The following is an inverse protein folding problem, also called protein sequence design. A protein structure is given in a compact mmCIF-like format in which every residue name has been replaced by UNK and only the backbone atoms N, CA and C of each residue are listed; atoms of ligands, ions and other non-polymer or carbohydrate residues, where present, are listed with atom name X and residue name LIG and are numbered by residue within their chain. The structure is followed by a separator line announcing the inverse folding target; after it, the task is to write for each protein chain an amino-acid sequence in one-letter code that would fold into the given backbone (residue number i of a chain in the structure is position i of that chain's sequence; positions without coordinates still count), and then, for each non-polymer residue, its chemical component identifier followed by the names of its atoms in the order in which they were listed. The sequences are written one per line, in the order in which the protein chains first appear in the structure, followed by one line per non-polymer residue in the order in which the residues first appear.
data_IF_898187717774
#
_entry.id   IF_898187717774
#
_cell.length_a   1.000
_cell.length_b   1.000
_cell.length_c   1.000
_cell.angle_alpha   90.00
_cell.angle_beta   90.00
_cell.angle_gamma   90.00
#
_symmetry.space_group_name_H-M   'P 1'
#
loop_
_entity.id
_entity.type
_entity.pdbx_description
1 polymer ?
#
# COMPACT_ATOMS: atom_id res chain seq x y z
N UNK A 1 13.98 1.57 -15.86
CA UNK A 1 14.31 2.26 -16.77
C UNK A 1 13.89 3.63 -17.04
N UNK A 2 14.34 4.57 -17.18
CA UNK A 2 13.86 6.08 -16.93
C UNK A 2 13.14 6.72 -17.96
N UNK A 3 12.73 6.08 -19.29
CA UNK A 3 12.01 6.38 -20.12
C UNK A 3 10.76 5.64 -19.72
N UNK A 4 10.89 4.55 -19.30
CA UNK A 4 9.82 4.06 -18.52
C UNK A 4 8.88 4.40 -17.71
N UNK A 5 10.04 4.86 -16.64
CA UNK A 5 9.53 5.87 -15.19
C UNK A 5 8.73 7.50 -15.95
N UNK A 6 9.33 7.81 -16.49
CA UNK A 6 9.08 9.29 -16.87
C UNK A 6 7.38 9.56 -17.94
N UNK A 7 7.78 7.97 -18.90
CA UNK A 7 6.39 7.85 -19.35
C UNK A 7 4.52 7.21 -18.51
N UNK A 8 5.62 7.05 -17.13
CA UNK A 8 4.43 6.58 -16.53
C UNK A 8 4.35 7.60 -14.79
N UNK A 9 4.95 8.80 -15.17
CA UNK A 9 5.02 9.97 -14.01
C UNK A 9 4.15 10.91 -14.74
N UNK A 10 2.84 11.02 -13.06
CA UNK A 10 2.37 11.82 -13.13
C UNK A 10 2.60 13.17 -11.83
N UNK A 11 3.30 14.22 -12.15
CA UNK A 11 3.75 15.71 -11.29
C UNK A 11 4.01 17.11 -12.30
N UNK A 12 4.12 17.67 -11.60
CA UNK A 12 4.67 18.82 -12.34
C UNK A 12 6.09 19.01 -11.74
N UNK A 13 7.17 19.44 -12.62
CA UNK A 13 8.26 19.52 -11.72
C UNK A 13 9.19 21.15 -11.84
N UNK A 14 9.27 21.56 -10.85
CA UNK A 14 9.76 23.22 -11.05
C UNK A 14 11.15 22.75 -11.05
N UNK A 15 11.92 22.49 -11.38
CA UNK A 15 13.39 22.09 -11.45
C UNK A 15 13.81 20.76 -12.31
N UNK A 16 15.06 20.51 -13.03
CA UNK A 16 15.13 19.22 -13.54
C UNK A 16 17.12 19.33 -13.07
N UNK A 17 17.61 18.35 -12.60
CA UNK A 17 18.75 18.36 -12.78
C UNK A 17 19.17 17.02 -13.79
N UNK A 18 19.53 17.35 -14.87
CA UNK A 18 19.70 16.31 -16.06
C UNK A 18 20.86 15.84 -16.41
N UNK A 19 21.60 14.98 -14.85
CA UNK A 19 23.16 14.39 -15.16
C UNK A 19 22.93 13.32 -14.92
N UNK A 20 22.54 12.88 -16.64
CA UNK A 20 22.92 11.80 -17.24
C UNK A 20 24.74 11.62 -17.84
N UNK A 21 25.01 10.05 -18.13
CA UNK A 21 26.09 9.93 -18.68
C UNK A 21 26.48 10.48 -19.83
N UNK A 22 27.11 10.67 -20.45
CA UNK A 22 27.71 11.62 -21.60
C UNK A 22 26.87 10.89 -23.08
N UNK A 23 26.43 11.79 -23.52
CA UNK A 23 25.56 11.32 -24.38
C UNK A 23 25.78 10.20 -25.51
N UNK A 24 26.91 10.47 -25.78
CA UNK A 24 27.69 9.30 -26.64
C UNK A 24 28.22 8.07 -26.17
N UNK A 25 27.97 8.03 -24.46
CA UNK A 25 28.50 6.55 -24.23
C UNK A 25 26.68 6.28 -23.68
N UNK A 26 25.82 7.04 -23.65
CA UNK A 26 24.12 6.64 -22.82
C UNK A 26 23.48 7.23 -23.74
N UNK A 27 23.21 7.02 -24.85
CA UNK A 27 22.18 7.85 -25.74
C UNK A 27 20.90 7.54 -25.31
N UNK A 28 20.04 6.79 -24.42
CA UNK A 28 19.10 6.22 -23.92
C UNK A 28 18.41 7.35 -23.25
N UNK A 29 19.49 8.08 -22.05
CA UNK A 29 18.97 9.08 -21.33
C UNK A 29 18.93 10.31 -21.94
N UNK A 30 19.33 10.56 -23.45
CA UNK A 30 19.04 12.01 -24.34
C UNK A 30 18.24 11.75 -25.06
N UNK A 31 17.52 10.61 -25.39
CA UNK A 31 16.81 10.30 -26.56
C UNK A 31 15.26 11.54 -26.68
N UNK A 32 14.83 11.35 -27.67
CA UNK A 32 13.71 12.37 -27.87
C UNK A 32 12.36 12.32 -26.67
N UNK A 33 12.00 10.77 -26.74
CA UNK A 33 11.17 10.39 -26.29
C UNK A 33 11.00 10.86 -24.18
N UNK A 34 12.30 10.64 -23.65
CA UNK A 34 12.67 11.12 -22.71
C UNK A 34 12.84 12.61 -22.42
N UNK A 35 13.38 13.28 -23.20
CA UNK A 35 13.50 14.64 -23.28
C UNK A 35 12.14 15.40 -23.20
N UNK A 36 11.02 14.81 -24.23
CA UNK A 36 9.81 15.30 -24.36
C UNK A 36 8.58 15.38 -23.13
N UNK A 37 9.32 13.99 -22.58
CA UNK A 37 8.40 13.45 -20.92
C UNK A 37 8.88 15.13 -19.43
N UNK A 38 10.10 14.86 -19.98
CA UNK A 38 10.85 16.02 -19.55
C UNK A 38 10.26 17.14 -19.40
N UNK A 39 10.16 17.71 -20.69
CA UNK A 39 9.32 18.84 -21.30
C UNK A 39 7.43 19.16 -20.48
N UNK A 40 6.72 17.98 -20.71
CA UNK A 40 5.58 17.65 -20.61
C UNK A 40 5.38 17.27 -19.09
N UNK A 41 6.39 17.45 -18.14
CA UNK A 41 6.12 16.98 -16.59
C UNK A 41 6.83 18.44 -16.09
N UNK A 42 7.54 19.10 -16.72
CA UNK A 42 7.85 20.21 -16.24
C UNK A 42 6.52 21.01 -16.25
N UNK A 43 6.62 22.22 -14.92
CA UNK A 43 5.83 23.40 -14.60
C UNK A 43 5.88 24.25 -15.55
N UNK A 44 4.89 25.28 -15.09
CA UNK A 44 4.73 26.27 -15.90
C UNK A 44 5.57 27.54 -15.27
N UNK A 45 7.00 27.78 -15.88
CA UNK A 45 8.40 28.56 -15.53
C UNK A 45 9.06 27.87 -14.43
N UNK A 46 8.88 26.28 -14.92
CA UNK A 46 9.98 25.63 -14.67
C UNK A 46 11.53 25.48 -15.47
N UNK A 47 12.36 24.81 -14.60
CA UNK A 47 14.09 25.04 -15.10
C UNK A 47 14.58 23.53 -15.27
N UNK A 48 15.57 23.81 -16.06
CA UNK A 48 16.68 22.37 -15.98
C UNK A 48 17.84 23.24 -16.25
N UNK A 49 18.72 22.13 -15.54
CA UNK A 49 20.04 22.27 -15.78
C UNK A 49 20.98 20.86 -16.03
N UNK A 50 21.84 20.82 -17.20
CA UNK A 50 22.46 19.92 -17.15
C UNK A 50 23.71 20.30 -17.98
N UNK A 51 25.36 19.68 -17.68
CA UNK A 51 26.66 19.70 -18.28
C UNK A 51 26.88 19.70 -19.42
N UNK A 52 26.06 18.80 -20.21
CA UNK A 52 26.13 19.37 -21.63
C UNK A 52 25.77 19.89 -22.55
N UNK A 53 26.22 20.35 -23.51
CA UNK A 53 25.83 21.07 -24.46
C UNK A 53 25.64 20.66 -25.81
N UNK A 54 25.54 19.29 -25.76
CA UNK A 54 25.47 18.42 -27.11
C UNK A 54 24.18 19.06 -28.08
N UNK A 55 24.64 19.02 -29.34
CA UNK A 55 23.96 19.86 -30.24
C UNK A 55 22.42 19.21 -30.11
N UNK A 56 22.74 17.76 -30.11
CA UNK A 56 21.37 17.16 -30.46
C UNK A 56 20.66 16.95 -28.78
N UNK A 57 21.25 17.37 -27.74
CA UNK A 57 20.42 17.55 -26.83
C UNK A 57 19.80 18.98 -26.43
N UNK A 58 20.18 19.82 -27.26
CA UNK A 58 19.87 21.34 -26.90
C UNK A 58 19.01 21.21 -28.14
N UNK A 59 18.75 20.50 -29.23
CA UNK A 59 17.29 20.51 -30.23
C UNK A 59 16.51 20.04 -29.46
N UNK A 60 16.21 19.15 -29.13
CA UNK A 60 15.68 17.59 -28.31
C UNK A 60 14.95 18.75 -27.19
N UNK A 61 15.68 19.45 -25.96
CA UNK A 61 15.08 20.31 -25.39
C UNK A 61 14.34 21.52 -25.62
N UNK A 62 14.85 22.38 -26.71
CA UNK A 62 14.39 23.54 -27.32
C UNK A 62 12.74 22.82 -27.77
N UNK A 63 12.57 21.69 -28.55
CA UNK A 63 11.51 21.01 -29.05
C UNK A 63 10.46 20.66 -28.11
N UNK A 64 11.14 20.12 -26.87
CA UNK A 64 10.26 19.94 -25.79
C UNK A 64 10.06 21.18 -24.87
N UNK A 65 9.79 22.47 -25.31
CA UNK A 65 9.57 23.52 -24.88
C UNK A 65 10.34 24.27 -24.08
N UNK A 66 11.17 24.50 -24.28
CA UNK A 66 12.55 25.06 -23.13
C UNK A 66 13.29 26.60 -24.46
N UNK A 67 13.35 27.38 -23.42
CA UNK A 67 14.10 28.14 -23.83
C UNK A 67 15.18 28.21 -22.87
N UNK A 68 16.71 27.78 -23.86
CA UNK A 68 17.91 27.27 -24.06
C UNK A 68 19.05 28.65 -23.40
N UNK A 69 20.03 28.57 -22.42
CA UNK A 69 20.79 29.26 -22.47
C UNK A 69 22.26 28.54 -21.90
N UNK A 70 23.21 28.99 -22.54
CA UNK A 70 24.56 28.19 -22.17
C UNK A 70 25.64 29.36 -21.44
N UNK A 71 25.51 28.91 -20.71
CA UNK A 71 26.54 29.31 -19.18
C UNK A 71 28.08 28.81 -19.00
N UNK A 72 28.84 29.27 -18.43
CA UNK A 72 30.09 28.83 -17.86
C UNK A 72 29.53 27.47 -17.09
N UNK A 73 30.87 26.49 -17.40
CA UNK A 73 30.12 24.92 -16.68
C UNK A 73 31.51 25.30 -15.46
N UNK A 74 31.01 24.19 -14.84
CA UNK A 74 31.89 24.44 -13.31
C UNK A 74 33.16 23.27 -13.78
N UNK A 75 34.52 23.45 -12.97
CA UNK A 75 35.31 22.25 -12.78
C UNK A 75 36.01 22.41 -14.19
N UNK A 76 36.16 21.38 -14.60
CA UNK A 76 36.68 21.00 -16.05
C UNK A 76 36.28 21.00 -17.12
N UNK A 77 34.83 21.20 -16.88
CA UNK A 77 33.87 21.36 -18.41
C UNK A 77 33.47 23.22 -18.56
N UNK A 78 33.85 23.63 -19.42
CA UNK A 78 34.09 24.88 -20.16
C UNK A 78 32.72 25.55 -20.45
N UNK A 79 31.59 24.55 -20.55
CA UNK A 79 29.86 24.97 -20.95
C UNK A 79 29.13 24.39 -19.98
N UNK A 80 27.82 24.70 -19.48
CA UNK A 80 26.47 23.79 -19.18
C UNK A 80 25.80 24.20 -19.88
N UNK A 81 24.58 23.59 -19.91
CA UNK A 81 23.31 24.27 -20.56
C UNK A 81 22.42 24.45 -19.43
N UNK A 82 21.59 25.56 -19.17
CA UNK A 82 20.25 25.48 -18.61
C UNK A 82 19.09 25.80 -19.36
N UNK A 83 18.04 25.15 -19.10
CA UNK A 83 17.02 25.94 -19.66
C UNK A 83 15.44 26.32 -18.78
N UNK A 84 14.40 27.57 -19.42
CA UNK A 84 13.45 27.75 -18.85
C UNK A 84 12.37 27.31 -19.36
N UNK A 85 11.04 26.88 -19.16
CA UNK A 85 10.01 26.75 -19.70
C UNK A 85 9.15 27.88 -20.98
N UNK A 86 8.53 27.92 -21.81
CA UNK A 86 8.61 28.85 -22.33
C UNK A 86 7.25 29.74 -22.11
N UNK A 87 6.43 28.85 -21.40
CA UNK A 87 4.98 29.57 -21.13
C UNK A 87 4.99 29.51 -19.45
N UNK A 88 4.39 30.53 -18.85
CA UNK A 88 4.41 30.05 -17.76
C UNK A 88 4.88 31.20 -16.68
N UNK A 89 4.75 31.34 -15.48
CA UNK A 89 5.04 31.82 -13.99
C UNK A 89 5.07 30.55 -13.34
N UNK A 90 6.04 30.44 -12.21
CA UNK A 90 5.97 29.77 -11.52
C UNK A 90 4.94 29.91 -10.32
N UNK A 91 3.88 29.59 -10.27
CA UNK A 91 3.24 30.14 -9.22
C UNK A 91 3.64 29.10 -7.57
N UNK A 92 3.76 31.05 -6.93
CA UNK A 92 4.32 29.74 -5.84
C UNK A 92 2.93 29.22 -4.71
N UNK A 93 3.41 28.04 -4.39
CA UNK A 93 2.55 27.29 -4.07
C UNK A 93 2.08 27.93 -2.79
N UNK A 94 0.87 28.00 -2.37
CA UNK A 94 0.42 28.90 -0.99
C UNK A 94 1.02 28.68 0.22
N UNK A 95 1.50 29.24 1.14
CA UNK A 95 1.74 29.08 2.48
C UNK A 95 0.99 27.94 3.32
N UNK A 96 1.96 26.99 3.96
CA UNK A 96 1.33 25.77 4.38
C UNK A 96 0.15 26.30 5.14
N UNK A 97 -1.30 26.64 5.16
CA UNK A 97 -2.00 26.63 6.01
C UNK A 97 -2.44 25.63 6.65
N UNK A 98 -2.75 25.86 7.77
CA UNK A 98 -2.56 25.14 9.12
C UNK A 98 -4.44 24.28 8.51
N UNK A 99 -4.06 23.07 8.07
CA UNK A 99 -5.42 22.58 7.80
C UNK A 99 -6.07 21.57 9.34
N UNK A 100 -7.35 21.43 9.60
CA UNK A 100 -7.37 20.69 10.57
C UNK A 100 -7.97 19.45 9.71
N UNK A 101 -7.15 18.75 10.22
CA UNK A 101 -7.91 16.83 9.37
C UNK A 101 -8.56 16.12 9.76
N UNK A 102 -9.71 15.86 9.86
CA UNK A 102 -10.25 14.64 10.30
C UNK A 102 -9.88 13.12 9.34
N UNK A 103 -9.95 11.99 10.09
CA UNK A 103 -9.66 10.75 9.39
C UNK A 103 -10.65 9.59 10.07
N UNK A 104 -11.47 8.84 10.19
CA UNK A 104 -12.70 8.42 10.30
C UNK A 104 -12.64 6.93 10.44
N UNK A 105 -11.71 6.54 11.47
CA UNK A 105 -11.59 5.42 11.37
C UNK A 105 -9.80 4.60 11.77
N UNK A 106 -9.86 4.23 12.88
CA UNK A 106 -8.02 4.03 13.37
C UNK A 106 -7.98 2.58 13.25
N UNK A 107 -8.15 1.67 12.09
CA UNK A 107 -7.15 0.82 11.11
C UNK A 107 -6.94 1.26 10.73
N UNK A 108 -5.80 0.23 10.12
CA UNK A 108 -4.28 -0.02 9.65
C UNK A 108 -4.46 1.31 8.14
N UNK A 109 -5.49 1.75 7.60
CA UNK A 109 -5.72 2.52 6.56
C UNK A 109 -5.61 3.57 7.58
N UNK A 110 -6.01 4.41 8.03
CA UNK A 110 -6.46 5.78 9.02
C UNK A 110 -5.08 5.55 9.73
N UNK A 111 -4.58 5.12 10.20
CA UNK A 111 -3.50 5.48 10.79
C UNK A 111 -2.13 5.36 9.63
N UNK A 112 -2.01 4.79 8.87
CA UNK A 112 -1.50 4.88 7.59
C UNK A 112 -1.56 6.27 6.97
N UNK A 113 -2.47 6.91 6.79
CA UNK A 113 -3.01 8.17 6.73
C UNK A 113 -2.44 9.78 7.36
N UNK A 114 -2.63 8.81 8.73
CA UNK A 114 -2.11 9.95 10.14
C UNK A 114 -0.65 9.95 9.78
N UNK A 115 -0.09 9.07 9.81
CA UNK A 115 1.38 8.67 9.73
C UNK A 115 1.80 9.84 8.68
N UNK A 116 1.18 9.77 7.33
CA UNK A 116 1.87 10.41 6.40
C UNK A 116 1.59 11.88 6.21
N UNK A 117 0.57 12.31 6.93
CA UNK A 117 0.15 13.82 7.36
C UNK A 117 1.26 13.86 8.58
N UNK A 118 1.88 13.53 9.82
CA UNK A 118 2.59 13.87 10.97
C UNK A 118 3.77 13.94 10.23
N UNK A 119 4.31 13.17 9.04
CA UNK A 119 5.89 12.88 8.47
C UNK A 119 5.62 14.46 8.03
N UNK A 120 4.87 14.80 7.58
CA UNK A 120 4.52 16.44 6.35
C UNK A 120 4.28 17.90 7.65
N UNK A 121 4.22 17.34 8.74
CA UNK A 121 4.19 18.46 9.58
C UNK A 121 2.22 18.97 10.30
N UNK A 122 1.30 18.05 10.12
CA UNK A 122 0.13 17.59 10.43
C UNK A 122 -0.30 16.93 11.03
N UNK A 123 -0.54 17.52 12.39
CA UNK A 123 -1.44 16.82 13.51
C UNK A 123 -2.69 16.28 13.22
N UNK A 124 -3.17 15.36 12.94
CA UNK A 124 -4.51 14.74 11.82
C UNK A 124 -5.46 14.17 13.38
N UNK A 125 -6.77 14.35 13.31
CA UNK A 125 -7.58 13.66 14.28
C UNK A 125 -7.83 12.58 13.49
N UNK A 126 -8.28 11.57 14.83
CA UNK A 126 -8.70 9.92 14.21
C UNK A 126 -9.32 9.77 15.06
N UNK A 127 -10.51 9.35 14.54
CA UNK A 127 -12.03 9.08 15.16
C UNK A 127 -12.49 7.81 15.20
N UNK A 128 -12.64 7.20 15.97
CA UNK A 128 -13.42 5.49 15.60
C UNK A 128 -14.11 5.40 16.81
N UNK A 129 -15.11 4.54 16.29
CA UNK A 129 -16.32 4.17 17.38
C UNK A 129 -16.14 3.07 17.87
N UNK A 130 -15.13 2.39 17.80
CA UNK A 130 -14.34 1.42 19.07
C UNK A 130 -13.57 2.22 20.02
N UNK A 131 -13.03 1.53 20.93
CA UNK A 131 -12.43 2.18 22.04
C UNK A 131 -11.56 2.32 22.19
N UNK A 132 -10.38 1.67 20.78
CA UNK A 132 -8.77 1.56 20.54
C UNK A 132 -8.63 1.68 19.20
N UNK A 133 -7.52 2.18 18.62
CA UNK A 133 -7.25 1.75 17.19
C UNK A 133 -6.78 -0.05 17.31
N UNK A 134 -7.12 0.11 15.40
CA UNK A 134 -6.52 -2.00 15.20
C UNK A 134 -8.15 -2.71 15.89
N UNK A 135 -8.88 -1.88 16.28
CA UNK A 135 -10.62 -2.53 16.77
C UNK A 135 -11.18 -3.60 15.74
N UNK A 136 -10.81 -3.11 14.00
CA UNK A 136 -11.23 -3.85 13.16
C UNK A 136 -10.64 -4.75 12.62
N UNK A 137 -10.34 -5.04 10.99
CA UNK A 137 -9.99 -5.99 10.67
C UNK A 137 -8.52 -6.12 11.17
N UNK A 138 -8.03 -5.18 11.33
CA UNK A 138 -6.05 -4.86 11.79
C UNK A 138 -5.76 -5.11 12.97
N UNK A 139 -6.99 -5.69 14.04
CA UNK A 139 -6.90 -6.36 14.87
C UNK A 139 -6.60 -7.86 15.12
N UNK A 140 -6.17 -8.62 14.32
CA UNK A 140 -5.37 -9.62 14.24
C UNK A 140 -4.19 -9.73 15.34
N UNK A 141 -3.87 -10.78 16.07
CA UNK A 141 -2.82 -11.14 16.74
C UNK A 141 -1.19 -11.29 15.92
N UNK A 142 -1.10 -11.70 14.64
CA UNK A 142 -0.10 -11.80 13.83
C UNK A 142 -0.66 -12.03 11.86
N UNK A 143 -0.28 -11.59 11.50
CA UNK A 143 -0.63 -11.58 10.07
C UNK A 143 0.84 -11.60 8.99
N UNK A 144 0.87 -12.07 7.96
CA UNK A 144 1.92 -11.93 6.40
C UNK A 144 1.30 -10.68 6.11
N UNK A 145 2.54 -10.30 5.69
CA UNK A 145 2.86 -9.01 4.46
C UNK A 145 3.44 -9.42 3.60
N UNK A 146 3.45 -9.80 2.80
CA UNK A 146 3.89 -10.34 1.59
C UNK A 146 3.51 -9.81 0.27
N UNK A 147 4.03 -10.06 -0.93
CA UNK A 147 3.86 -9.36 -2.33
C UNK A 147 2.78 -10.19 -3.13
N UNK A 148 1.67 -9.99 -4.10
CA UNK A 148 0.82 -10.55 -4.72
C UNK A 148 1.41 -10.17 -6.03
N UNK A 149 2.61 -10.71 -6.71
CA UNK A 149 3.06 -10.83 -7.90
C UNK A 149 2.55 -11.77 -8.91
N UNK A 150 2.45 -11.18 -10.36
CA UNK A 150 2.00 -11.97 -11.32
C UNK A 150 2.83 -12.43 -12.29
N UNK A 151 3.08 -12.76 -13.10
CA UNK A 151 4.64 -13.36 -13.98
C UNK A 151 4.13 -12.11 -15.65
N UNK A 152 3.03 -11.55 -15.46
CA UNK A 152 2.94 -10.58 -16.81
C UNK A 152 3.28 -9.17 -15.98
N UNK A 153 3.55 -9.25 -14.69
CA UNK A 153 4.00 -7.69 -14.15
C UNK A 153 3.10 -6.49 -14.05
N UNK A 154 1.54 -7.03 -14.37
CA UNK A 154 0.20 -6.03 -14.35
C UNK A 154 0.39 -5.19 -13.22
N UNK A 155 -0.21 -4.03 -13.33
CA UNK A 155 -0.68 -2.78 -12.57
C UNK A 155 -0.97 -3.40 -11.33
N UNK A 156 -1.72 -4.49 -10.85
CA UNK A 156 -2.07 -4.44 -9.64
C UNK A 156 -1.00 -5.66 -8.80
N UNK A 157 0.27 -6.30 -9.50
CA UNK A 157 1.16 -6.44 -9.45
C UNK A 157 2.82 -5.68 -9.00
N UNK A 158 2.25 -5.03 -9.53
CA UNK A 158 3.35 -3.45 -9.78
C UNK A 158 3.02 -3.04 -8.73
N UNK A 159 1.75 -2.62 -8.18
CA UNK A 159 1.06 -2.22 -6.98
C UNK A 159 1.75 -2.73 -5.93
N UNK A 160 1.39 -4.34 -5.93
CA UNK A 160 2.15 -4.58 -4.75
C UNK A 160 3.03 -4.99 -4.35
N UNK A 161 4.03 -4.66 -5.37
CA UNK A 161 6.07 -5.00 -5.12
C UNK A 161 6.58 -3.31 -4.16
N UNK A 162 5.13 -2.15 -4.90
CA UNK A 162 5.56 -1.01 -4.70
C UNK A 162 5.20 -0.78 -3.08
N UNK A 163 3.93 -1.04 -2.88
CA UNK A 163 3.60 -1.10 -1.90
C UNK A 163 4.42 -2.19 -0.71
N UNK A 164 4.92 -3.09 -0.70
CA UNK A 164 6.12 -4.02 -0.44
C UNK A 164 6.65 -3.25 -0.17
N UNK A 165 7.58 -2.88 -0.64
CA UNK A 165 8.98 -2.25 -0.76
C UNK A 165 9.05 -0.82 0.35
N UNK A 166 7.62 0.03 -0.15
CA UNK A 166 7.66 1.04 1.18
C UNK A 166 7.82 0.84 2.27
N UNK A 167 6.51 -0.44 2.80
CA UNK A 167 6.35 -0.45 4.23
C UNK A 167 8.00 -1.63 4.56
N UNK A 168 8.62 -1.90 3.98
CA UNK A 168 9.82 -2.62 4.57
C UNK A 168 10.60 -1.47 4.60
N UNK A 169 10.60 -0.40 3.92
CA UNK A 169 11.82 0.50 4.07
C UNK A 169 11.16 1.21 4.93
N UNK A 170 9.76 1.58 5.88
CA UNK A 170 9.94 1.99 6.58
C UNK A 170 10.40 1.41 8.23
N UNK A 171 11.44 2.10 8.25
CA UNK A 171 12.18 1.56 9.47
C UNK A 171 11.23 1.58 11.07
N UNK A 172 10.48 2.34 11.16
CA UNK A 172 9.34 2.49 12.50
C UNK A 172 8.66 0.85 12.12
N UNK A 173 8.38 0.57 11.11
CA UNK A 173 7.73 -0.90 10.85
C UNK A 173 8.54 -2.19 11.72
N UNK A 174 9.82 -1.87 11.92
CA UNK A 174 10.70 -2.64 12.62
C UNK A 174 9.95 -3.47 14.12
N UNK A 175 9.57 -2.51 14.62
CA UNK A 175 9.04 -2.73 16.23
C UNK A 175 8.14 -3.89 15.76
N UNK A 176 7.04 -3.66 14.87
CA UNK A 176 6.38 -4.54 14.72
C UNK A 176 6.27 -6.13 13.43
N UNK A 177 7.71 -6.78 13.83
CA UNK A 177 7.79 -7.80 12.57
C UNK A 177 8.40 -8.45 13.75
N UNK A 178 7.84 -9.78 13.38
CA UNK A 178 7.93 -10.91 14.77
C UNK A 178 8.82 -12.05 13.47
N UNK A 179 8.64 -11.97 12.42
CA UNK A 179 9.93 -12.70 11.32
C UNK A 179 9.73 -11.90 10.27
N UNK A 180 11.44 -12.36 9.79
CA UNK A 180 11.44 -11.19 8.39
C UNK A 180 11.57 -11.85 7.22
N UNK A 181 10.47 -12.65 7.11
CA UNK A 181 10.69 -14.27 5.87
C UNK A 181 8.89 -14.36 6.01
N UNK A 182 8.45 -14.57 4.06
CA UNK A 182 7.57 -15.58 4.36
C UNK A 182 8.13 -17.23 3.14
N UNK A 183 7.42 -17.76 3.62
CA UNK A 183 8.21 -18.95 2.49
C UNK A 183 6.40 -19.68 1.84
N UNK A 184 6.13 -19.12 0.85
CA UNK A 184 5.29 -20.02 -0.22
C UNK A 184 4.88 -21.23 -0.46
N UNK A 185 4.69 -21.88 -0.15
CA UNK A 185 4.56 -23.87 -0.17
C UNK A 185 4.19 -23.90 -1.81
N UNK A 186 4.62 -24.72 -2.13
CA UNK A 186 3.98 -25.37 -3.69
C UNK A 186 2.68 -26.44 -3.71
N UNK A 187 2.04 -25.28 -2.65
CA UNK A 187 0.40 -25.99 -2.56
C UNK A 187 -0.52 -24.63 -2.03
N UNK A 188 -1.81 -25.29 -2.42
CA UNK A 188 -2.48 -26.20 -3.01
C UNK A 188 -1.78 -26.25 -4.74
N UNK A 189 -2.66 -27.27 -5.71
CA UNK A 189 -1.57 -27.84 -6.76
C UNK A 189 -2.03 -26.22 -7.92
N UNK A 190 -3.02 -25.28 -7.22
CA UNK A 190 -2.78 -24.41 -8.20
C UNK A 190 -1.82 -23.05 -8.05
N UNK A 191 -1.14 -23.58 -6.69
CA UNK A 191 0.16 -22.72 -6.61
C UNK A 191 1.55 -23.13 -6.64
N UNK A 192 1.32 -24.41 -6.84
CA UNK A 192 2.74 -25.20 -7.53
C UNK A 192 2.99 -25.02 -9.32
N UNK A 193 1.43 -24.79 -9.61
CA UNK A 193 1.39 -24.27 -11.28
C UNK A 193 1.95 -22.73 -11.22
N UNK A 194 1.58 -21.85 -10.23
CA UNK A 194 1.63 -20.85 -10.70
C UNK A 194 3.19 -20.31 -10.41
N UNK A 195 3.75 -21.18 -9.32
CA UNK A 195 5.24 -21.11 -8.72
C UNK A 195 6.34 -21.49 -9.77
N UNK A 196 5.93 -22.33 -11.08
CA UNK A 196 6.58 -22.97 -12.12
C UNK A 196 6.92 -21.83 -13.25
N UNK A 197 5.79 -21.30 -13.31
CA UNK A 197 5.89 -20.10 -14.15
C UNK A 197 6.77 -19.03 -13.89
N UNK A 198 6.72 -18.96 -12.27
CA UNK A 198 8.25 -17.82 -12.04
C UNK A 198 9.19 -18.26 -12.32
N UNK A 199 9.23 -19.80 -11.58
CA UNK A 199 10.72 -19.83 -12.07
C UNK A 199 11.56 -19.62 -13.28
N UNK A 200 10.41 -19.91 -14.71
CA UNK A 200 11.11 -19.32 -15.74
C UNK A 200 11.63 -17.92 -15.69
N UNK A 201 11.11 -17.34 -15.06
CA UNK A 201 11.82 -15.75 -15.00
C UNK A 201 12.82 -15.48 -14.24
N UNK A 202 13.52 -14.26 -14.37
CA UNK A 202 14.81 -13.67 -13.42
C UNK A 202 13.73 -13.23 -12.16
N UNK A 203 14.11 -13.75 -11.39
CA UNK A 203 13.81 -12.36 -10.34
C UNK A 203 15.11 -12.41 -9.22
N UNK A 204 15.48 -11.03 -8.45
CA UNK A 204 16.38 -11.15 -7.49
C UNK A 204 16.59 -11.74 -6.34
N UNK A 205 17.86 -12.48 -5.93
CA UNK A 205 17.73 -13.31 -5.48
C UNK A 205 17.72 -12.26 -3.64
N UNK A 206 17.88 -11.51 -3.44
CA UNK A 206 17.23 -10.84 -2.35
C UNK A 206 15.91 -10.43 -1.96
N UNK A 207 14.94 -10.32 -3.05
CA UNK A 207 13.60 -10.42 -3.32
C UNK A 207 13.19 -11.61 -3.36
N UNK A 208 13.45 -12.69 -3.99
CA UNK A 208 12.83 -14.16 -4.37
C UNK A 208 13.48 -15.43 -4.19
N UNK A 209 13.74 -16.13 -3.67
CA UNK A 209 14.67 -17.79 -3.53
C UNK A 209 13.50 -18.59 -4.00
N UNK A 210 13.71 -19.63 -4.94
CA UNK A 210 13.10 -21.10 -4.86
C UNK A 210 13.64 -22.15 -4.40
N UNK A 211 13.41 -22.97 -3.31
CA UNK A 211 13.83 -23.59 -2.47
C UNK A 211 13.04 -25.22 -2.55
N UNK A 212 13.78 -26.22 -2.39
CA UNK A 212 13.16 -27.41 -1.52
C UNK A 212 12.91 -27.19 -0.76
N UNK A 213 11.97 -28.73 -0.34
CA UNK A 213 11.69 -29.19 1.04
C UNK A 213 12.55 -29.06 1.81
N UNK A 214 13.97 -29.41 1.59
CA UNK A 214 15.35 -29.70 2.87
C UNK A 214 15.71 -28.23 3.02
N UNK A 215 15.44 -27.17 1.99
CA UNK A 215 15.91 -25.73 2.09
C UNK A 215 14.89 -24.57 2.83
N UNK A 216 13.22 -25.18 2.75
CA UNK A 216 12.46 -24.49 2.97
C UNK A 216 12.17 -24.86 4.83
N UNK A 217 12.62 -26.24 4.91
CA UNK A 217 12.57 -26.18 6.38
C UNK A 217 13.68 -25.91 7.57
N UNK A 218 15.07 -26.05 6.82
CA UNK A 218 16.08 -25.09 7.26
C UNK A 218 15.57 -23.80 7.79
N UNK A 219 15.08 -23.12 6.68
CA UNK A 219 14.56 -21.44 6.65
C UNK A 219 13.38 -21.21 7.47
N UNK A 220 12.80 -22.29 7.82
CA UNK A 220 11.10 -22.20 8.35
C UNK A 220 11.44 -22.63 10.07
N UNK A 221 12.75 -23.29 9.87
CA UNK A 221 12.98 -23.95 11.29
C UNK A 221 12.14 -25.08 12.23
N UNK A 222 11.22 -25.67 11.23
CA UNK A 222 10.25 -27.25 11.27
C UNK A 222 10.46 -27.72 9.91
N UNK A 223 10.09 -29.11 10.39
CA UNK A 223 9.86 -29.83 8.94
C UNK A 223 9.02 -28.99 8.02
N UNK A 224 9.08 -28.98 6.66
CA UNK A 224 8.11 -28.74 6.12
C UNK A 224 7.89 -29.65 4.83
N UNK A 225 6.80 -30.54 4.04
CA UNK A 225 6.76 -31.57 3.60
C UNK A 225 7.16 -30.98 1.74
N UNK A 226 7.06 -29.84 1.34
CA UNK A 226 7.44 -28.69 0.00
C UNK A 226 8.03 -28.00 -0.13
N UNK A 227 8.80 -27.83 -1.20
CA UNK A 227 9.16 -26.46 -1.04
C UNK A 227 8.19 -25.28 -1.43
N UNK A 228 9.11 -24.26 -2.09
CA UNK A 228 8.52 -23.22 -2.93
C UNK A 228 9.24 -21.92 -3.34
N UNK A 229 8.46 -20.72 -2.61
CA UNK A 229 9.19 -19.68 -2.51
C UNK A 229 9.55 -19.18 -1.21
N UNK A 230 10.47 -18.18 -1.13
CA UNK A 230 11.11 -17.81 0.43
C UNK A 230 10.79 -16.75 -0.39
N UNK A 231 10.13 -15.09 0.53
CA UNK A 231 10.08 -14.16 -0.23
C UNK A 231 10.85 -13.48 0.94
N UNK A 232 11.83 -12.53 0.60
CA UNK A 232 13.22 -12.38 1.44
C UNK A 232 12.49 -11.16 2.10
N UNK A 233 11.66 -9.85 1.57
CA UNK A 233 10.57 -9.33 1.96
C UNK A 233 9.52 -9.33 2.43
N UNK A 234 9.25 -10.42 2.31
CA UNK A 234 7.86 -11.02 2.95
C UNK A 234 8.12 -10.65 4.89
N UNK A 235 7.22 -10.79 5.33
CA UNK A 235 7.65 -10.39 6.83
C UNK A 235 6.11 -11.48 7.22
N UNK A 236 5.83 -11.54 8.76
CA UNK A 236 4.92 -11.63 9.67
C UNK A 236 4.95 -10.71 10.89
N UNK A 237 3.88 -9.72 10.92
CA UNK A 237 3.54 -8.52 11.38
C UNK A 237 2.70 -8.91 12.67
N UNK A 238 3.01 -7.89 13.41
CA UNK A 238 1.96 -7.66 14.77
C UNK A 238 0.81 -6.09 13.83
N UNK A 239 -0.41 -6.74 13.64
CA UNK A 239 -0.87 -5.29 12.92
C UNK A 239 -1.07 -4.56 14.06
N UNK A 240 -1.48 -4.72 15.54
CA UNK A 240 -1.96 -3.67 16.54
C UNK A 240 -0.61 -3.01 16.66
N UNK A 241 0.61 -3.70 16.95
CA UNK A 241 1.46 -2.70 17.11
C UNK A 241 2.03 -1.97 15.97
N UNK A 242 1.86 -1.86 14.62
CA UNK A 242 2.11 -1.12 13.43
C UNK A 242 1.33 -0.46 13.45
N UNK A 243 -0.37 -0.68 13.72
CA UNK A 243 -1.24 0.69 13.56
C UNK A 243 -1.05 1.23 14.45
N UNK A 244 -0.97 1.04 15.72
CA UNK A 244 -0.60 2.08 17.02
C UNK A 244 0.64 3.18 16.61
N UNK A 245 1.67 2.08 15.94
CA UNK A 245 2.59 3.22 15.52
C UNK A 245 2.92 3.86 14.55
N UNK A 246 2.49 3.84 13.67
CA UNK A 246 1.34 4.61 12.11
C UNK A 246 0.91 5.99 12.73
N UNK A 247 -0.31 5.25 14.02
CA UNK A 247 -1.23 6.91 14.49
C UNK A 247 -0.20 7.64 15.59
N UNK A 248 1.09 7.44 15.80
CA UNK A 248 1.45 8.14 16.45
C UNK A 248 1.64 9.61 16.22
N UNK A 249 1.57 10.61 16.75
CA UNK A 249 1.51 12.27 16.28
C UNK A 249 0.23 12.36 16.03
N UNK A 250 -0.74 11.57 15.97
CA UNK A 250 -2.31 11.54 15.67
C UNK A 250 -2.74 12.16 16.97
N UNK A 251 -3.89 13.17 17.01
CA UNK A 251 -4.94 13.10 18.11
C UNK A 251 -6.02 12.19 17.81
N UNK A 252 -6.48 11.33 19.01
CA UNK A 252 -7.41 9.89 18.93
C UNK A 252 -8.45 10.23 19.52
N UNK A 253 -9.75 10.31 18.83
CA UNK A 253 -11.07 10.38 19.39
C UNK A 253 -12.16 8.89 19.85
N UNK A 254 -11.90 8.14 20.48
CA UNK A 254 -12.55 6.83 20.56
C UNK A 254 -13.67 6.80 21.40
N UNK A 255 -14.56 5.91 21.12
CA UNK A 255 -15.78 5.86 21.17
C UNK A 255 -17.23 6.44 20.52
N UNK A 256 -16.61 7.56 19.51
CA UNK A 256 -17.01 8.24 18.50
C UNK A 256 -17.73 7.70 17.27
N UNK A 257 -18.64 7.23 17.80
CA UNK A 257 -19.40 6.62 16.68
C UNK A 257 -20.32 7.57 15.79
N UNK A 258 -19.60 8.08 14.47
CA UNK A 258 -20.14 9.07 13.56
C UNK A 258 -21.54 9.00 12.89
N UNK A 259 -22.40 9.78 13.67
CA UNK A 259 -23.98 8.92 13.02
C UNK A 259 -24.82 10.20 12.00
N UNK A 260 -23.42 11.60 12.41
CA UNK A 260 -24.20 12.43 11.35
C UNK A 260 -23.17 13.22 10.57
N UNK A 261 -22.85 13.76 9.44
CA UNK A 261 -21.96 14.09 8.54
C UNK A 261 -22.53 15.34 8.01
N UNK A 262 -22.63 16.40 8.20
CA UNK A 262 -22.61 17.82 6.80
C UNK A 262 -21.22 18.70 6.63
N UNK A 263 -21.49 19.04 5.36
CA UNK A 263 -20.97 20.36 5.33
C UNK A 263 -21.59 21.25 5.31
N UNK A 264 -20.98 22.94 6.10
CA UNK A 264 -21.72 24.02 6.12
C UNK A 264 -20.01 24.85 6.40
N UNK A 265 -20.46 25.99 5.54
CA UNK A 265 -19.09 27.37 5.71
C UNK A 265 -17.91 26.68 5.32
N UNK A 266 -18.20 25.57 4.20
CA UNK A 266 -16.46 25.28 3.75
C UNK A 266 -16.10 23.96 4.52
N UNK A 267 -16.61 23.32 5.86
CA UNK A 267 -16.20 22.72 7.07
C UNK A 267 -16.99 21.80 6.97
N UNK A 268 -16.21 20.53 7.08
CA UNK A 268 -17.31 19.36 8.04
C UNK A 268 -17.54 19.10 9.20
N UNK A 269 -18.87 18.95 9.78
CA UNK A 269 -19.48 18.75 11.03
C UNK A 269 -19.83 17.42 11.39
N UNK A 270 -18.63 16.73 11.84
CA UNK A 270 -19.16 15.42 12.38
C UNK A 270 -20.08 15.48 13.37
N UNK A 271 -21.08 14.40 13.89
CA UNK A 271 -21.75 14.52 15.19
C UNK A 271 -21.61 12.68 15.49
N UNK A 272 -21.31 12.83 17.17
CA UNK A 272 -21.16 10.99 17.46
C UNK A 272 -22.50 10.84 18.10
N UNK A 273 -22.88 9.76 17.96
CA UNK A 273 -24.13 8.94 18.72
C UNK A 273 -24.56 9.69 20.36
N UNK A 274 -23.78 10.05 20.89
CA UNK A 274 -23.45 10.32 22.15
C UNK A 274 -23.61 11.93 22.22
N UNK A 275 -23.46 12.76 20.86
CA UNK A 275 -23.66 14.04 21.27
C UNK A 275 -22.57 14.94 20.81
N UNK A 276 -21.22 14.47 21.22
CA UNK A 276 -19.77 14.70 20.65
C UNK A 276 -20.00 15.25 19.41
N UNK A 277 -19.27 16.53 19.12
CA UNK A 277 -19.37 17.09 17.62
C UNK A 277 -17.29 17.10 17.39
N UNK A 278 -17.13 17.32 16.60
CA UNK A 278 -15.70 17.47 15.62
C UNK A 278 -16.15 18.25 14.64
N UNK A 279 -15.41 18.99 14.38
CA UNK A 279 -15.18 19.87 13.11
C UNK A 279 -14.15 20.30 12.26
N UNK A 280 -13.91 19.90 11.45
CA UNK A 280 -12.62 19.69 10.13
C UNK A 280 -12.79 20.06 8.65
N UNK A 281 -11.81 20.85 7.92
CA UNK A 281 -11.68 21.54 7.05
C UNK A 281 -11.45 20.37 5.98
N UNK A 282 -10.63 19.07 5.76
CA UNK A 282 -10.25 18.36 5.27
C UNK A 282 -10.91 17.41 5.77
N UNK A 283 -11.75 15.42 5.48
CA UNK A 283 -12.41 15.12 5.78
C UNK A 283 -11.48 13.33 4.98
N UNK A 284 -10.88 12.54 5.93
CA UNK A 284 -10.75 10.93 5.37
C UNK A 284 -11.92 9.98 5.79
N UNK A 285 -12.75 9.04 5.00
CA UNK A 285 -12.73 7.84 5.23
C UNK A 285 -12.32 6.26 5.15
N UNK A 286 -11.75 6.35 6.32
CA UNK A 286 -10.74 5.18 6.50
C UNK A 286 -11.43 3.81 7.20
N UNK A 287 -12.70 3.58 6.96
CA UNK A 287 -14.16 3.40 7.71
C UNK A 287 -13.75 0.97 7.88
N UNK A 288 -12.84 0.95 7.15
CA UNK A 288 -12.91 -0.57 6.28
C UNK A 288 -13.91 -1.21 5.87
N UNK A 289 -14.82 -2.73 6.66
CA UNK A 289 -15.61 -2.47 6.27
C UNK A 289 -17.16 -1.89 6.21
N UNK A 290 -17.38 -1.01 7.13
CA UNK A 290 -18.33 0.21 7.46
C UNK A 290 -18.31 0.64 6.42
N UNK A 291 -17.26 0.81 5.32
CA UNK A 291 -17.49 1.66 4.37
C UNK A 291 -18.70 0.99 2.98
N UNK A 292 -18.91 -0.27 3.35
CA UNK A 292 -20.54 -0.79 2.46
C UNK A 292 -21.72 0.15 2.87
N UNK A 293 -21.71 0.42 4.36
CA UNK A 293 -23.07 1.38 4.90
C UNK A 293 -22.73 3.14 4.28
N UNK A 294 -21.51 3.05 4.65
CA UNK A 294 -21.39 4.74 4.39
C UNK A 294 -20.96 5.60 3.19
N UNK A 295 -20.89 4.25 1.71
CA UNK A 295 -20.80 4.76 0.73
C UNK A 295 -22.21 5.66 0.26
N UNK A 296 -23.54 5.39 0.93
CA UNK A 296 -24.77 6.40 0.67
C UNK A 296 -24.34 7.44 1.22
N UNK A 297 -23.86 7.59 2.51
CA UNK A 297 -24.01 8.36 2.97
C UNK A 297 -22.81 10.17 2.16
N UNK A 298 -22.19 9.23 1.55
CA UNK A 298 -20.99 10.38 0.72
C UNK A 298 -21.15 10.11 -0.76
N UNK A 299 -22.37 9.84 -0.67
CA UNK A 299 -22.92 10.36 -2.43
C UNK A 299 -21.89 9.43 -3.61
N UNK A 300 -21.04 7.96 -2.95
CA UNK A 300 -19.73 7.78 -3.95
C UNK A 300 -20.59 6.52 -4.59
N UNK A 301 -21.30 7.17 -5.99
CA UNK A 301 -22.06 6.43 -6.57
C UNK A 301 -21.05 5.70 -7.64
N UNK A 302 -21.47 5.00 -8.14
CA UNK A 302 -20.24 3.54 -8.78
C UNK A 302 -19.55 2.69 -8.20
N UNK A 303 -19.57 2.97 -6.97
CA UNK A 303 -18.52 1.57 -6.29
C UNK A 303 -19.33 0.53 -5.63
N UNK A 304 -19.26 -0.62 -5.93
CA UNK A 304 -19.58 -1.98 -5.31
C UNK A 304 -18.46 -2.27 -3.93
N UNK A 305 -18.95 -2.26 -2.74
CA UNK A 305 -18.31 -2.87 -1.66
C UNK A 305 -18.98 -4.09 -1.37
N UNK A 306 -17.73 -5.27 -1.65
CA UNK A 306 -18.35 -6.65 -1.04
C UNK A 306 -17.56 -6.78 -0.11
N UNK A 307 -18.68 -7.39 1.49
CA UNK A 307 -17.76 -7.52 2.70
C UNK A 307 -18.09 -8.82 2.94
N UNK A 308 -16.71 -9.58 3.34
CA UNK A 308 -16.28 -10.68 3.62
C UNK A 308 -16.41 -11.02 4.82
N UNK A 309 -16.17 -12.06 5.74
CA UNK A 309 -15.91 -12.12 7.05
C UNK A 309 -14.87 -13.20 7.31
N UNK A 310 -13.43 -13.71 8.21
CA UNK A 310 -12.83 -14.46 8.13
C UNK A 310 -12.54 -14.55 9.64
N UNK A 311 -12.36 -15.95 9.95
CA UNK A 311 -11.90 -16.42 11.10
C UNK A 311 -10.51 -16.65 10.84
N UNK A 312 -9.67 -16.60 11.92
CA UNK A 312 -8.61 -16.80 12.29
C UNK A 312 -8.27 -18.00 13.48
N UNK A 313 -7.99 -18.90 13.09
CA UNK A 313 -7.61 -19.62 14.84
C UNK A 313 -6.36 -19.36 15.23
N UNK A 314 -6.60 -19.53 16.38
CA UNK A 314 -5.46 -19.09 17.76
C UNK A 314 -5.06 -20.62 18.07
N UNK A 315 -3.97 -21.03 17.31
CA UNK A 315 -3.58 -22.63 17.48
C UNK A 315 -2.41 -22.51 18.94
N UNK A 316 -2.74 -23.33 20.01
CA UNK A 316 -1.85 -23.34 21.30
C UNK A 316 -0.07 -23.62 20.39
N UNK A 317 0.83 -23.28 20.48
CA UNK A 317 2.37 -23.45 20.87
C UNK A 317 2.42 -25.06 20.84
N UNK A 318 2.80 -26.02 20.22
CA UNK A 318 3.13 -27.26 20.25
C UNK A 318 5.09 -27.37 19.99
N UNK A 319 5.23 -28.62 20.81
CA UNK A 319 6.91 -28.56 20.32
C UNK A 319 6.98 -29.18 18.95
N UNK A 320 5.87 -29.32 17.99
CA UNK A 320 6.07 -29.50 16.72
C UNK A 320 6.15 -28.01 16.27
N UNK A 321 5.52 -27.55 16.03
CA UNK A 321 6.07 -25.84 15.75
C UNK A 321 6.61 -24.95 16.73
N UNK A 322 7.58 -25.40 18.09
CA UNK A 322 8.01 -24.63 18.64
C UNK A 322 9.71 -23.95 17.89
N UNK A 323 9.92 -24.26 16.61
CA UNK A 323 11.29 -23.87 15.99
C UNK A 323 10.75 -23.16 14.91
N UNK A 324 9.28 -22.64 14.61
CA UNK A 324 8.91 -22.07 13.38
C UNK A 324 9.34 -20.51 13.91
N UNK A 325 9.90 -20.13 12.27
CA UNK A 325 10.55 -18.74 12.94
C UNK A 325 10.61 -18.23 11.45
N UNK A 326 9.47 -18.35 10.47
CA UNK A 326 8.80 -17.48 9.30
C UNK A 326 7.41 -18.00 9.11
N UNK A 327 6.70 -16.72 8.61
CA UNK A 327 5.61 -17.30 8.31
C UNK A 327 5.59 -18.20 7.07
N UNK A 328 4.09 -19.35 6.74
CA UNK A 328 4.13 -20.07 6.04
C UNK A 328 2.96 -19.55 5.13
N UNK A 329 3.11 -19.20 4.20
CA UNK A 329 1.78 -19.41 3.17
C UNK A 329 1.52 -20.67 2.02
N UNK A 330 -0.27 -20.87 1.89
CA UNK A 330 -0.39 -22.11 1.63
C UNK A 330 -1.56 -22.44 1.29
N UNK A 331 -2.37 -20.74 0.31
CA UNK A 331 -3.89 -20.98 0.15
C UNK A 331 -4.20 -20.51 1.72
N UNK A 332 -3.97 -20.60 2.82
CA UNK A 332 -4.16 -19.73 4.22
C UNK A 332 -2.25 -19.31 4.39
N UNK A 333 -2.76 -19.14 5.79
CA UNK A 333 -1.40 -19.10 6.53
C UNK A 333 -1.19 -19.48 7.89
N UNK A 334 0.41 -19.42 8.04
CA UNK A 334 0.59 -20.32 9.40
C UNK A 334 2.03 -19.06 10.03
N UNK A 335 1.72 -18.62 11.42
CA UNK A 335 2.77 -17.82 11.88
C UNK A 335 3.40 -18.02 13.02
N UNK A 336 4.49 -17.50 13.31
CA UNK A 336 5.45 -18.15 14.65
C UNK A 336 4.55 -17.71 15.22
N UNK A 337 4.49 -18.49 16.88
CA UNK A 337 3.76 -18.58 18.00
C UNK A 337 3.77 -16.74 18.14
N UNK A 338 3.26 -15.94 18.83
CA UNK A 338 3.20 -15.00 20.00
C UNK A 338 2.27 -15.10 21.02
N UNK A 339 2.53 -14.94 22.12
CA UNK A 339 2.05 -15.33 23.61
C UNK A 339 1.23 -16.49 23.90
N UNK A 340 2.47 -17.07 23.50
CA UNK A 340 1.70 -19.14 23.17
C UNK A 340 1.28 -19.21 22.16
N UNK A 341 0.62 -18.36 20.82
CA UNK A 341 -0.33 -18.46 19.88
C UNK A 341 0.20 -18.70 18.60
N UNK A 342 -0.16 -20.11 18.05
CA UNK A 342 0.49 -19.28 16.37
C UNK A 342 -0.87 -19.13 15.74
N UNK A 343 -1.05 -18.22 14.42
CA UNK A 343 -2.21 -17.59 13.89
C UNK A 343 -2.16 -18.51 12.78
N UNK A 344 -3.50 -19.30 12.53
CA UNK A 344 -3.94 -20.05 11.86
C UNK A 344 -5.25 -19.64 10.82
N UNK A 345 -4.90 -19.59 9.21
CA UNK A 345 -6.37 -18.74 8.96
C UNK A 345 -6.10 -18.60 7.33
N UNK A 346 -6.92 -18.11 6.39
CA UNK A 346 -8.12 -17.85 7.19
C UNK A 346 -9.26 -18.20 6.75
N UNK A 347 -10.20 -18.12 7.11
CA UNK A 347 -11.65 -18.64 5.99
C UNK A 347 -12.22 -17.37 5.49
N UNK A 348 -12.81 -17.50 4.16
CA UNK A 348 -13.64 -16.20 3.34
C UNK A 348 -14.99 -16.98 3.31
N UNK A 349 -16.19 -16.24 4.56
CA UNK A 349 -17.58 -16.33 4.34
C UNK A 349 -17.89 -15.19 3.39
N UNK A 350 -18.66 -15.01 2.53
CA UNK A 350 -19.46 -13.70 2.03
C UNK A 350 -20.74 -13.41 2.10
N UNK A 351 -21.22 -14.25 3.33
CA UNK A 351 -22.57 -13.79 4.16
C UNK A 351 -22.17 -12.62 5.15
N UNK A 352 -20.38 -12.90 5.73
CA UNK A 352 -20.45 -11.97 6.50
C UNK A 352 -20.42 -12.07 7.63
N UNK A 353 -21.05 -13.29 8.49
CA UNK A 353 -20.76 -13.97 9.85
C UNK A 353 -19.68 -13.60 10.49
N UNK A 354 -20.14 -13.22 11.30
CA UNK A 354 -18.89 -13.03 12.67
C UNK A 354 -19.09 -13.53 13.70
N UNK A 355 -19.81 -15.07 13.84
CA UNK A 355 -20.21 -15.70 15.15
C UNK A 355 -18.50 -16.34 15.21
N UNK A 356 -17.81 -16.88 15.79
CA UNK A 356 -17.04 -18.00 16.11
C UNK A 356 -17.44 -19.10 15.38
N UNK A 357 -17.60 -19.88 14.18
CA UNK A 357 -17.43 -21.34 14.23
C UNK A 357 -16.50 -22.57 14.58
N UNK A 358 -17.00 -23.43 14.70
CA UNK A 358 -15.68 -24.73 15.42
C UNK A 358 -15.83 -25.44 13.94
N UNK A 359 -16.75 -25.39 12.72
CA UNK A 359 -16.33 -25.99 11.97
C UNK A 359 -14.81 -25.00 10.90
N UNK A 360 -15.38 -23.20 11.28
CA UNK A 360 -13.81 -22.74 10.37
C UNK A 360 -12.35 -22.78 11.17
N UNK A 361 -12.46 -23.77 12.92
CA UNK A 361 -11.20 -24.05 12.90
C UNK A 361 -10.65 -25.47 12.18
N UNK A 362 -11.94 -26.44 11.91
CA UNK A 362 -11.25 -27.21 11.22
C UNK A 362 -11.37 -27.42 9.53
N UNK A 363 -11.74 -25.88 9.23
CA UNK A 363 -11.86 -25.69 7.78
C UNK A 363 -10.14 -25.07 7.67
N UNK A 364 -9.80 -24.43 8.81
CA UNK A 364 -8.51 -23.48 8.73
C UNK A 364 -7.09 -24.65 8.64
N UNK A 365 -7.55 -25.85 9.51
CA UNK A 365 -6.65 -27.21 9.79
C UNK A 365 -6.39 -27.93 7.98
N UNK A 366 -7.61 -27.53 7.48
CA UNK A 366 -7.47 -28.93 6.70
C UNK A 366 -6.98 -28.09 4.84
N UNK A 367 -6.81 -26.72 5.06
CA UNK A 367 -5.97 -25.77 4.47
C UNK A 367 -4.51 -26.36 4.29
N UNK A 368 -3.89 -26.50 5.50
CA UNK A 368 -2.62 -26.93 5.28
C UNK A 368 -2.07 -28.65 4.67
N UNK A 369 -1.00 -28.51 3.62
CA UNK A 369 -0.66 -29.50 3.32
C UNK A 369 -0.90 -30.95 3.88
N UNK A 370 -1.12 -31.74 3.17
CA UNK A 370 -1.28 -33.52 3.78
C UNK A 370 -0.37 -33.74 4.27
N UNK A 371 -0.33 -34.31 5.83
CA UNK A 371 0.40 -34.60 6.93
C UNK A 371 1.01 -33.49 7.48
N UNK A 372 1.04 -32.21 7.31
CA UNK A 372 1.65 -31.64 7.93
C UNK A 372 0.93 -30.92 9.54
N UNK A 373 -0.51 -31.16 9.02
CA UNK A 373 -1.33 -30.55 10.09
C UNK A 373 -1.54 -32.11 11.32
N UNK A 374 -0.72 -33.09 11.21
CA UNK A 374 -0.99 -34.42 12.24
C UNK A 374 -0.78 -33.57 13.27
N UNK A 375 0.55 -33.51 13.63
CA UNK A 375 0.89 -32.90 14.83
C UNK A 375 0.33 -31.59 16.19
N UNK A 376 -0.62 -30.95 15.14
CA UNK A 376 -1.17 -30.15 15.86
C UNK A 376 -2.27 -29.82 16.68
N UNK A 377 -2.73 -29.65 17.68
CA UNK A 377 -3.69 -30.01 18.87
C UNK A 377 -5.24 -30.18 18.17
N UNK A 378 -6.07 -30.66 18.80
CA UNK A 378 -7.30 -30.50 18.58
C UNK A 378 -8.25 -29.47 17.86
N UNK A 379 -8.68 -28.54 17.00
CA UNK A 379 -9.48 -27.65 16.43
C UNK A 379 -10.15 -27.20 17.98
N UNK A 380 -11.26 -28.26 18.41
CA UNK A 380 -11.44 -27.85 19.97
C UNK A 380 -11.06 -27.05 20.81
N UNK A 381 -9.82 -27.04 20.45
CA UNK A 381 -8.65 -25.92 21.75
C UNK A 381 -8.07 -24.94 21.48
N UNK A 382 -8.57 -24.35 19.97
CA UNK A 382 -8.45 -23.33 19.39
C UNK A 382 -8.85 -21.87 19.73
N UNK A 383 -8.59 -21.12 20.41
CA UNK A 383 -9.21 -19.72 20.12
C UNK A 383 -9.47 -19.32 18.62
N UNK A 384 -9.73 -17.94 18.65
CA UNK A 384 -10.34 -17.65 17.70
C UNK A 384 -10.72 -16.13 17.30
N UNK A 385 -10.75 -15.34 16.45
CA UNK A 385 -11.02 -14.11 15.87
C UNK A 385 -11.16 -14.00 14.52
N UNK A 386 -12.99 -13.23 14.77
CA UNK A 386 -13.44 -12.94 13.58
C UNK A 386 -13.00 -11.53 12.74
N UNK A 387 -13.23 -11.49 11.65
CA UNK A 387 -13.13 -10.28 10.86
C UNK A 387 -13.85 -9.59 10.03
N UNK A 388 -14.27 -8.69 9.24
CA UNK A 388 -14.75 -8.39 8.56
C UNK A 388 -14.01 -7.56 7.18
N UNK A 389 -13.67 -7.76 6.14
CA UNK A 389 -13.24 -7.20 5.51
C UNK A 389 -13.70 -6.50 3.66
N UNK A 390 -13.41 -5.37 3.85
CA UNK A 390 -14.18 -4.57 2.59
C UNK A 390 -13.24 -4.74 1.18
N UNK A 391 -13.65 -5.10 -0.01
CA UNK A 391 -13.04 -5.28 -0.94
C UNK A 391 -14.19 -5.14 -1.92
N UNK A 392 -13.59 -4.11 -3.53
CA UNK A 392 -14.24 -3.93 -4.63
C UNK A 392 -14.53 -5.10 -5.74
N UNK A 393 -15.10 -4.71 -6.41
CA UNK A 393 -14.83 -6.18 -7.40
C UNK A 393 -14.39 -6.09 -7.96
N UNK A 394 -13.27 -5.51 -8.71
CA UNK A 394 -11.90 -5.53 -9.33
C UNK A 394 -10.75 -6.16 -7.74
N UNK A 395 -11.20 -6.22 -6.89
CA UNK A 395 -10.03 -6.29 -5.79
C UNK A 395 -8.60 -5.28 -5.64
N UNK A 396 -8.83 -4.30 -6.38
CA UNK A 396 -8.12 -3.31 -6.24
C UNK A 396 -8.96 -2.10 -4.88
N UNK A 397 -7.68 -1.31 -4.18
CA UNK A 397 -8.31 -1.00 -2.91
C UNK A 397 -9.09 0.77 -3.58
N UNK A 398 -9.77 1.22 -2.80
CA UNK A 398 -10.14 2.96 -2.99
C UNK A 398 -8.85 3.90 -2.42
N UNK A 399 -8.84 4.49 -3.48
CA UNK A 399 -7.52 5.55 -2.88
C UNK A 399 -8.06 6.76 -3.71
N UNK A 400 -7.88 7.62 -2.79
CA UNK A 400 -7.95 9.51 -3.35
C UNK A 400 -9.14 9.95 -3.28
N UNK A 401 -9.56 11.42 -3.77
CA UNK A 401 -9.95 12.33 -3.79
C UNK A 401 -11.55 11.83 -4.23
N UNK A 402 -12.30 11.99 -3.32
CA UNK A 402 -14.16 12.31 -3.57
C UNK A 402 -14.24 13.79 -4.44
N UNK A 403 -13.96 14.35 -3.31
CA UNK A 403 -14.35 15.90 -3.95
C UNK A 403 -12.85 16.58 -3.04
N UNK A 404 -13.25 18.04 -3.30
CA UNK A 404 -11.44 18.85 -3.05
C UNK A 404 -11.45 19.16 -1.65
N UNK A 405 -12.28 18.37 -0.68
CA UNK A 405 -12.08 18.05 0.62
C UNK A 405 -12.50 17.44 1.38
N UNK A 406 -12.90 15.70 0.52
CA UNK A 406 -13.48 14.39 0.86
C UNK A 406 -12.19 13.43 0.47
N UNK A 407 -11.96 12.72 1.07
CA UNK A 407 -10.75 11.70 0.80
C UNK A 407 -11.07 10.33 1.41
N UNK A 408 -10.73 9.32 0.57
CA UNK A 408 -11.10 8.01 0.70
C UNK A 408 -9.66 7.24 0.47
N UNK A 409 -9.57 6.36 1.86
CA UNK A 409 -9.00 5.09 1.87
C UNK A 409 -8.98 3.84 2.15
N UNK A 410 -9.81 3.09 1.14
CA UNK A 410 -10.57 1.84 1.50
C UNK A 410 -10.57 0.70 0.84
N UNK A 411 -11.32 -0.45 1.17
CA UNK A 411 -11.34 -1.59 0.46
C UNK A 411 -9.96 -2.46 -0.08
N UNK A 412 -9.18 -2.51 1.19
CA UNK A 412 -8.36 -3.24 0.85
C UNK A 412 -7.72 -4.54 1.25
N UNK A 413 -9.08 -5.25 1.23
CA UNK A 413 -9.33 -6.71 1.12
C UNK A 413 -8.37 -7.36 2.44
N UNK A 414 -7.76 -8.40 2.03
CA UNK A 414 -6.73 -9.42 3.04
C UNK A 414 -5.73 -8.90 3.47
N UNK A 415 -5.04 -7.38 2.60
CA UNK A 415 -3.73 -6.74 2.48
C UNK A 415 -3.38 -6.04 2.49
N UNK A 416 -4.23 -5.51 3.71
CA UNK A 416 -4.17 -3.69 4.52
C UNK A 416 -2.93 -3.31 4.80
N UNK A 417 -2.27 -4.76 5.29
CA UNK A 417 -0.73 -4.12 5.92
C UNK A 417 0.59 -4.24 4.83
N UNK A 418 0.39 -4.43 3.95
CA UNK A 418 1.16 -4.47 2.89
C UNK A 418 0.89 -3.25 1.62
N UNK A 419 -0.44 -2.70 1.73
CA UNK A 419 -1.15 -1.92 0.88
C UNK A 419 -1.28 -0.40 1.13
N UNK A 420 -1.70 -0.50 2.73
CA UNK A 420 -2.11 0.85 3.42
C UNK A 420 -0.63 2.10 3.46
N UNK A 421 0.63 1.40 4.17
CA UNK A 421 1.23 2.41 4.53
C UNK A 421 1.85 3.48 3.42
N UNK A 422 1.88 2.39 2.20
CA UNK A 422 2.66 3.50 0.80
C UNK A 422 1.02 4.52 0.31
N UNK A 423 -0.14 4.05 0.51
CA UNK A 423 -1.52 3.92 -0.28
C UNK A 423 -1.70 5.59 0.93
N UNK A 424 -1.58 5.45 1.97
CA UNK A 424 -1.44 6.26 2.78
C UNK A 424 -0.59 7.75 2.90
N UNK A 425 0.66 7.34 2.65
CA UNK A 425 1.43 8.14 2.55
C UNK A 425 1.26 9.33 1.25
N UNK A 426 0.85 8.38 0.04
CA UNK A 426 0.33 8.76 -1.52
C UNK A 426 -0.75 9.55 -0.94
N UNK A 427 -2.03 9.35 -0.27
CA UNK A 427 -2.99 10.19 -0.34
C UNK A 427 -2.88 11.49 1.10
N UNK A 428 -1.82 11.27 2.11
CA UNK A 428 -1.40 12.33 2.85
C UNK A 428 -0.69 13.26 1.84
N UNK A 429 -0.15 13.01 0.69
CA UNK A 429 1.14 14.10 -0.03
C UNK A 429 -0.63 14.60 -1.29
N UNK A 430 -1.49 14.12 -1.88
CA UNK A 430 -2.71 14.32 -2.23
C UNK A 430 -3.26 15.66 -1.75
N UNK A 431 -3.84 15.45 -0.79
CA UNK A 431 -4.12 16.02 0.60
C UNK A 431 -3.75 17.52 0.55
N UNK A 432 -2.27 17.42 0.73
CA UNK A 432 -1.51 18.57 0.73
C UNK A 432 -0.94 19.08 -0.69
N UNK A 433 -1.65 19.11 -1.55
CA UNK A 433 -1.51 18.81 -2.64
C UNK A 433 0.63 19.04 -3.33
N UNK A 434 0.82 18.14 -2.73
CA UNK A 434 2.50 17.40 -2.85
C UNK A 434 2.35 16.25 -4.19
N UNK A 435 3.83 16.59 -4.87
CA UNK A 435 3.57 15.48 -5.75
C UNK A 435 3.33 13.91 -4.82
N UNK A 436 2.47 12.89 -6.03
CA UNK A 436 3.15 11.49 -5.77
C UNK A 436 3.37 10.48 -6.57
N UNK A 437 4.26 9.81 -5.67
CA UNK A 437 5.17 9.05 -6.21
C UNK A 437 4.57 7.81 -6.87
N UNK A 438 3.48 7.26 -6.54
CA UNK A 438 2.81 6.26 -7.26
C UNK A 438 2.27 6.44 -9.19
N UNK A 439 2.70 5.62 -10.08
CA UNK A 439 2.45 5.58 -11.40
C UNK A 439 0.96 5.75 -11.62
N UNK A 440 0.69 6.65 -12.84
CA UNK A 440 -0.12 7.08 -13.37
C UNK A 440 -1.34 5.90 -13.16
N UNK A 441 -0.59 4.64 -14.23
CA UNK A 441 -1.50 3.80 -14.57
C UNK A 441 -2.01 3.31 -12.87
N UNK A 442 -1.54 2.97 -12.31
CA UNK A 442 -1.72 2.30 -10.61
C UNK A 442 -2.85 3.49 -9.67
N UNK A 443 -2.66 4.78 -10.08
CA UNK A 443 -3.45 5.43 -9.52
C UNK A 443 -4.55 5.72 -9.98
N UNK A 444 -5.02 5.20 -11.56
CA UNK A 444 -5.80 5.06 -12.02
C UNK A 444 -6.70 3.92 -11.65
N UNK A 445 -6.07 2.97 -11.61
CA UNK A 445 -6.59 1.88 -11.21
C UNK A 445 -7.09 1.87 -9.21
N UNK A 446 -6.33 2.81 -8.42
CA UNK A 446 -7.52 3.15 -7.39
C UNK A 446 -8.17 4.12 -7.57
N UNK A 447 -8.65 5.08 -8.20
CA UNK A 447 -9.33 6.00 -8.55
C UNK A 447 -10.75 5.81 -7.77
N UNK A 448 -11.58 6.45 -7.08
CA UNK A 448 -12.59 5.94 -6.30
C UNK A 448 -13.60 6.16 -7.58
N UNK A 449 -13.54 6.99 -8.31
CA UNK A 449 -14.61 6.73 -9.78
C UNK A 449 -13.76 5.96 -11.33
N UNK A 450 -13.49 5.31 -10.97
CA UNK A 450 -13.02 4.24 -12.04
C UNK A 450 -13.96 3.44 -12.91
N UNK A 451 -14.98 2.86 -11.61
CA UNK A 451 -15.55 2.11 -12.41
C UNK A 451 -17.05 2.78 -13.15
N UNK A 452 -16.90 4.14 -12.75
CA UNK A 452 -18.02 5.11 -13.77
C UNK A 452 -17.05 5.31 -15.18
N UNK A 453 -16.25 5.48 -15.43
CA UNK A 453 -15.45 5.44 -16.40
C UNK A 453 -14.91 3.89 -17.38
N UNK A 454 -15.31 2.77 -16.88
CA UNK A 454 -16.02 1.87 -17.28
C UNK A 454 -16.99 1.33 -18.21
N UNK A 455 -17.87 1.88 -17.21
CA UNK A 455 -19.51 2.27 -17.70
C UNK A 455 -19.99 3.43 -18.79
N UNK A 456 -19.06 3.84 -18.89
CA UNK A 456 -19.13 5.13 -20.04
C UNK A 456 -18.40 4.84 -21.36
N UNK A 457 -18.19 3.68 -21.45
CA UNK A 457 -17.35 3.18 -22.44
C UNK A 457 -17.62 1.66 -23.11
N UNK A 458 -18.71 1.33 -22.46
CA UNK A 458 -19.63 -0.12 -23.17
C UNK A 458 -20.83 0.52 -23.41
#
# INVERSE_FOLDING_TARGET
DANDAVAKADFAADAWFLDGFTPAKNPQLWNQDLLMAVGRLTGAGGSFATFTVASAVRQRLAEAGFELEKRPGFGRKRDMLVGRKRTGTLTPQPAKQKRNIAIIGGGIAGASVAAGLVARGITPHIIDARDRLAGGASGNRLALQSPRLSVDHNVASRMSADCLSFAVGCSDAALAVVADRVISLDWPDREAVRQAKFRTQFWPDDLMQFVDAKAASSQAGIDLPLGGVVHHWGRVIDPICLTNHLAKGAETHFGFSVVSMRRDDGKYHLIAGDGRQLTCDQLVVAVGADLAALHQMLAIQGITIDVTSGQVSHVPETAALAGLRAGISFGGYLTPAKDGFHELGATFDREGNIEILASAHLHNKQLLPHGFGDGLPDPASYGARVSRRASTADRNPVCGKINDDLFILGALGARGLTLAPLLGDMLAAEILGMPVTLARDIRRGLDPYRFRLRASRL
#
